data_IF_547933497003
#
_entry.id   IF_547933497003
#
_cell.length_a   1.000
_cell.length_b   1.000
_cell.length_c   1.000
_cell.angle_alpha   90.00
_cell.angle_beta   90.00
_cell.angle_gamma   90.00
#
_symmetry.space_group_name_H-M   'P 1'
#
loop_
_entity.id
_entity.type
_entity.pdbx_description
1 polymer ?
#
# COMPACT_ATOMS: atom_id res chain seq x y z
N UNK A 1 -24.29 -4.99 9.25
CA UNK A 1 -23.70 -5.81 9.50
C UNK A 1 -22.29 -4.31 9.97
N UNK A 2 -22.52 -4.89 11.31
CA UNK A 2 -21.74 -3.67 12.15
C UNK A 2 -19.83 -4.06 12.01
N UNK A 3 -19.53 -2.71 10.98
CA UNK A 3 -17.99 -3.11 11.17
C UNK A 3 -17.59 -2.55 12.10
N UNK A 4 -16.12 -3.95 12.64
CA UNK A 4 -15.51 -3.33 13.70
C UNK A 4 -14.27 -1.94 13.71
N UNK A 5 -14.04 -1.49 14.27
CA UNK A 5 -13.16 0.19 14.36
C UNK A 5 -11.83 -1.10 14.12
N UNK A 6 -11.17 -0.45 13.37
CA UNK A 6 -9.49 -1.19 13.05
C UNK A 6 -8.67 -1.19 14.59
N UNK A 7 -7.77 -1.83 15.09
CA UNK A 7 -7.42 -1.27 16.15
C UNK A 7 -6.17 -0.34 15.54
N UNK A 8 -5.35 -0.24 16.86
CA UNK A 8 -3.84 0.78 16.68
C UNK A 8 -3.25 0.29 15.85
N UNK A 9 -2.81 -1.04 16.10
CA UNK A 9 -1.91 -1.99 15.60
C UNK A 9 -2.29 -1.75 13.59
N UNK A 10 -3.44 -2.49 13.74
CA UNK A 10 -3.72 -2.13 11.93
C UNK A 10 -3.69 -0.82 11.49
N UNK A 11 -4.18 0.48 12.23
CA UNK A 11 -3.75 1.35 12.21
C UNK A 11 -2.75 1.67 11.33
N UNK A 12 -1.84 1.11 12.18
CA UNK A 12 -0.21 1.43 12.01
C UNK A 12 0.00 0.79 10.66
N UNK A 13 -0.10 -0.75 10.74
CA UNK A 13 0.31 -1.62 9.59
C UNK A 13 -0.08 -0.93 8.20
N UNK A 14 -1.27 -0.04 8.31
CA UNK A 14 -1.71 0.63 7.44
C UNK A 14 -0.92 1.71 6.44
N UNK A 15 -0.40 2.57 7.45
CA UNK A 15 0.51 3.07 7.32
C UNK A 15 1.56 3.08 7.24
N UNK A 16 2.81 1.74 7.85
CA UNK A 16 3.39 1.94 7.37
C UNK A 16 3.64 0.96 6.00
N UNK A 17 2.52 0.54 5.39
CA UNK A 17 1.79 0.31 3.98
C UNK A 17 1.73 1.35 2.74
N UNK A 18 1.46 2.34 3.60
CA UNK A 18 0.90 3.83 2.75
C UNK A 18 2.10 4.44 2.54
N UNK A 19 3.30 4.09 3.52
CA UNK A 19 4.80 5.15 3.21
C UNK A 19 5.36 3.96 2.27
N UNK A 20 5.50 3.23 2.22
CA UNK A 20 5.98 1.92 1.86
C UNK A 20 5.61 2.48 0.24
N UNK A 21 4.55 2.44 0.27
CA UNK A 21 3.76 2.83 -1.31
C UNK A 21 4.06 3.91 -2.04
N UNK A 22 4.00 4.73 -1.45
CA UNK A 22 4.73 6.52 -1.43
C UNK A 22 6.11 6.55 -1.93
N UNK A 23 7.12 5.96 -1.42
CA UNK A 23 8.54 5.78 -1.05
C UNK A 23 8.36 5.30 -2.57
N UNK A 24 8.12 3.78 -2.97
CA UNK A 24 8.26 3.23 -4.30
C UNK A 24 7.09 3.72 -5.51
N UNK A 25 6.56 5.04 -5.33
CA UNK A 25 5.75 5.61 -6.27
C UNK A 25 7.22 6.81 -6.89
N UNK A 26 7.78 7.30 -5.83
CA UNK A 26 9.01 8.48 -5.69
C UNK A 26 8.59 9.39 -6.37
N UNK A 27 9.23 9.71 -7.80
CA UNK A 27 8.66 10.74 -8.43
C UNK A 27 7.80 10.58 -9.35
N UNK A 28 7.34 9.45 -9.86
CA UNK A 28 6.29 9.28 -10.66
C UNK A 28 4.82 10.10 -10.39
N UNK A 29 3.99 10.68 -11.42
CA UNK A 29 2.78 10.91 -11.25
C UNK A 29 1.90 10.01 -10.27
N UNK A 30 0.89 10.90 -9.55
CA UNK A 30 0.13 10.33 -8.57
C UNK A 30 -1.27 9.94 -9.21
N UNK A 31 -1.29 10.68 -10.86
CA UNK A 31 -2.44 9.83 -11.52
C UNK A 31 -2.44 9.22 -11.71
N UNK A 32 -1.26 9.37 -12.96
CA UNK A 32 -0.48 8.07 -13.60
C UNK A 32 -1.11 6.97 -13.05
N UNK A 33 0.10 6.97 -11.71
CA UNK A 33 0.06 5.18 -10.93
C UNK A 33 -1.52 4.98 -10.50
N UNK A 34 -2.48 6.12 -9.81
CA UNK A 34 -3.33 5.85 -9.63
C UNK A 34 -4.39 5.08 -10.75
N UNK A 35 -4.47 5.30 -11.61
CA UNK A 35 -4.93 4.95 -12.92
C UNK A 35 -4.52 3.60 -13.61
N UNK A 36 -3.14 3.73 -13.37
CA UNK A 36 -3.03 2.15 -13.49
C UNK A 36 -3.79 1.14 -12.79
N UNK A 37 -3.45 1.53 -11.41
CA UNK A 37 -3.77 0.49 -10.41
C UNK A 37 -5.31 0.70 -10.34
N UNK A 38 -6.11 1.30 -11.53
CA UNK A 38 -7.65 1.42 -11.20
C UNK A 38 -8.40 2.25 -10.30
N UNK A 39 -7.82 2.88 -9.32
CA UNK A 39 -8.35 3.58 -8.24
C UNK A 39 -8.22 5.50 -8.89
N UNK A 40 -8.92 6.33 -7.66
CA UNK A 40 -8.72 7.41 -8.16
C UNK A 40 -7.25 8.41 -7.68
N UNK A 41 -7.08 9.34 -8.00
CA UNK A 41 -5.50 9.90 -7.85
C UNK A 41 -6.15 9.95 -5.97
N UNK A 42 -7.11 10.83 -5.49
CA UNK A 42 -7.37 11.04 -3.87
C UNK A 42 -7.38 9.63 -3.16
N UNK A 43 -7.89 8.49 -3.89
CA UNK A 43 -7.88 7.09 -2.81
C UNK A 43 -6.22 6.88 -3.07
N UNK A 44 -5.36 6.86 -3.87
CA UNK A 44 -3.97 6.86 -3.52
C UNK A 44 -3.66 8.26 -2.79
N UNK A 45 -3.65 8.52 -2.77
CA UNK A 45 -3.33 9.95 -1.67
C UNK A 45 -3.21 9.66 -0.67
N UNK A 46 -4.88 9.02 0.01
CA UNK A 46 -5.54 8.60 1.38
C UNK A 46 -4.54 7.28 2.01
N UNK A 47 -4.47 6.38 0.66
CA UNK A 47 -3.22 5.15 1.33
C UNK A 47 -2.05 5.95 1.87
N UNK A 48 -1.38 6.49 1.04
CA UNK A 48 -0.04 6.85 0.76
C UNK A 48 0.24 7.83 2.35
N UNK A 49 -0.41 8.56 2.82
CA UNK A 49 -1.07 9.36 4.14
C UNK A 49 -1.12 8.58 4.88
N UNK A 50 -1.81 7.48 5.09
CA UNK A 50 -2.09 6.47 6.07
C UNK A 50 -3.70 6.55 6.51
N UNK A 51 -4.66 7.73 6.10
CA UNK A 51 -5.90 8.15 6.16
C UNK A 51 -6.30 6.79 5.81
N UNK A 52 -6.03 5.96 4.95
CA UNK A 52 -7.15 4.72 4.35
C UNK A 52 -6.17 3.49 4.85
N UNK A 53 -6.32 3.04 6.21
CA UNK A 53 -5.50 2.10 6.90
C UNK A 53 -5.43 0.83 6.13
N UNK A 54 -7.07 0.43 5.92
CA UNK A 54 -7.59 -1.22 5.35
C UNK A 54 -7.65 -0.69 3.91
N UNK A 55 -6.99 -0.62 2.66
CA UNK A 55 -7.19 -1.02 1.43
C UNK A 55 -7.81 -2.15 1.26
N UNK A 56 -8.69 -2.50 0.53
CA UNK A 56 -9.02 -3.63 -0.19
C UNK A 56 -7.51 -4.33 -1.10
N UNK A 57 -7.95 -5.56 -0.60
CA UNK A 57 -6.75 -6.35 -1.29
C UNK A 57 -6.33 -6.41 -2.66
N UNK A 58 -7.46 -6.48 -3.48
CA UNK A 58 -7.52 -6.03 -4.88
C UNK A 58 -6.75 -4.95 -4.88
N UNK A 59 -6.94 -3.83 -4.06
CA UNK A 59 -6.10 -2.63 -4.50
C UNK A 59 -4.86 -2.50 -4.56
N UNK A 60 -4.46 -3.62 -3.20
CA UNK A 60 -2.91 -3.51 -3.18
C UNK A 60 -2.04 -4.50 -4.17
N UNK A 61 -2.95 -5.63 -4.74
CA UNK A 61 -2.13 -6.34 -5.86
C UNK A 61 -2.25 -5.15 -6.93
N UNK A 62 -3.22 -5.03 -7.57
CA UNK A 62 -3.22 -3.70 -8.45
C UNK A 62 -1.78 -2.14 -8.19
N UNK A 63 -1.44 -1.92 -7.24
CA UNK A 63 -0.96 -0.81 -6.85
C UNK A 63 0.72 -2.07 -6.79
N UNK A 64 0.80 -3.13 -6.38
CA UNK A 64 2.39 -3.58 -6.51
C UNK A 64 2.19 -3.48 -7.84
N UNK A 65 1.30 -4.11 -9.06
CA UNK A 65 1.68 -4.54 -9.91
C UNK A 65 1.89 -2.79 -10.68
N UNK A 66 1.55 -1.78 -10.48
CA UNK A 66 1.53 -0.43 -10.72
C UNK A 66 3.11 -0.04 -10.63
N UNK A 67 3.40 -0.37 -9.41
CA UNK A 67 4.78 0.17 -8.96
C UNK A 67 5.84 -0.96 -9.11
N UNK A 68 5.57 -1.82 -9.73
CA UNK A 68 6.86 -2.94 -9.59
C UNK A 68 7.36 -3.51 -8.17
N UNK A 69 6.59 -3.74 -7.55
CA UNK A 69 6.41 -4.45 -5.75
C UNK A 69 6.03 -5.63 -6.10
N UNK A 70 6.86 -6.65 -5.43
CA UNK A 70 6.13 -7.93 -5.38
C UNK A 70 4.84 -7.89 -4.15
N UNK A 71 3.99 -8.74 -4.08
CA UNK A 71 3.08 -8.63 -3.30
C UNK A 71 3.25 -8.99 -1.65
N UNK A 72 4.00 -9.77 -1.58
CA UNK A 72 5.10 -10.83 -0.88
C UNK A 72 5.92 -9.07 0.26
N UNK A 73 6.51 -8.41 -0.46
CA UNK A 73 6.91 -7.33 0.23
C UNK A 73 5.77 -6.28 1.00
N UNK A 74 4.71 -5.78 -0.12
CA UNK A 74 3.95 -5.53 0.87
C UNK A 74 3.19 -6.04 2.15
N UNK A 75 2.94 -7.41 2.26
CA UNK A 75 2.45 -8.03 3.20
C UNK A 75 3.72 -7.96 4.13
N UNK A 76 5.06 -8.15 3.87
CA UNK A 76 6.29 -8.46 4.94
C UNK A 76 5.63 -6.68 5.95
N UNK A 77 6.16 -5.79 4.92
CA UNK A 77 5.49 -4.09 5.40
C UNK A 77 4.63 -4.04 6.55
N UNK A 78 3.33 -4.97 6.04
CA UNK A 78 2.04 -4.65 6.71
C UNK A 78 2.45 -5.29 7.90
N UNK A 79 2.92 -6.52 7.88
CA UNK A 79 3.20 -7.52 9.12
C UNK A 79 4.86 -6.40 10.00
N UNK A 80 5.00 -5.91 9.72
CA UNK A 80 6.30 -5.09 10.34
C UNK A 80 7.19 -6.00 10.04
N UNK A 81 7.27 -6.80 9.10
CA UNK A 81 8.75 -7.60 9.43
C UNK A 81 9.62 -7.10 8.51
N UNK A 82 10.82 -6.21 8.90
CA UNK A 82 12.01 -5.54 8.07
C UNK A 82 12.33 -6.95 7.20
N UNK A 83 11.70 -7.55 6.33
CA UNK A 83 12.93 -8.61 5.10
C UNK A 83 13.17 -7.66 3.90
N UNK A 84 14.30 -7.42 3.69
CA UNK A 84 14.68 -6.78 2.45
C UNK A 84 14.88 -8.19 1.72
N UNK A 85 13.89 -8.12 0.76
CA UNK A 85 13.47 -9.16 -0.55
C UNK A 85 14.72 -9.08 -1.58
N UNK A 86 16.05 -8.64 -1.23
CA UNK A 86 16.84 -8.60 -2.14
C UNK A 86 17.77 -9.88 -2.36
N UNK A 87 16.68 -11.43 -2.06
CA UNK A 87 17.46 -12.44 -2.09
C UNK A 87 16.46 -13.71 -2.76
N UNK A 88 15.77 -13.25 -3.14
CA UNK A 88 14.95 -14.37 -4.94
C UNK A 88 15.80 -14.02 -6.03
N UNK A 89 17.22 -14.37 -6.12
CA UNK A 89 17.28 -14.77 -7.59
C UNK A 89 17.71 -14.16 -9.00
#
# INVERSE_FOLDING_TARGET
MVRQPLTPEQVEAGRRLGALLRRARANRDLAEVAHAAGISPETLRKIETGRLPSPGFGTIVCLGEALDLPVQELAATWRGTDLPLGAAS
#
